data_IF_880184137883
#
_entry.id   IF_880184137883
#
_cell.length_a   1.000
_cell.length_b   1.000
_cell.length_c   1.000
_cell.angle_alpha   90.00
_cell.angle_beta   90.00
_cell.angle_gamma   90.00
#
_symmetry.space_group_name_H-M   'P 1'
#
loop_
_entity.id
_entity.type
_entity.pdbx_description
1 polymer ?
#
# COMPACT_ATOMS: atom_id res chain seq x y z
N UNK A 1 -32.33 -29.93 -14.01
CA UNK A 1 -31.50 -29.43 -13.08
C UNK A 1 -31.62 -28.32 -12.26
N UNK A 2 -31.92 -28.75 -11.09
CA UNK A 2 -32.76 -27.53 -10.67
C UNK A 2 -31.70 -26.97 -9.69
N UNK A 3 -31.98 -25.31 -9.94
CA UNK A 3 -30.95 -25.02 -9.13
C UNK A 3 -31.28 -24.10 -8.15
N UNK A 4 -31.10 -25.02 -6.95
CA UNK A 4 -31.64 -24.82 -5.05
C UNK A 4 -30.77 -24.08 -4.67
N UNK A 5 -31.39 -22.75 -5.28
CA UNK A 5 -31.08 -21.33 -4.12
C UNK A 5 -31.19 -21.90 -2.99
N UNK A 6 -30.32 -21.46 -2.06
CA UNK A 6 -30.64 -21.42 -0.74
C UNK A 6 -31.06 -20.49 0.26
N UNK A 7 -32.27 -20.17 -0.11
CA UNK A 7 -33.47 -19.03 0.45
C UNK A 7 -33.00 -18.87 2.04
N UNK A 8 -32.22 -18.84 3.06
CA UNK A 8 -32.27 -18.85 4.65
C UNK A 8 -33.05 -17.79 5.17
N UNK A 9 -33.85 -17.77 5.76
CA UNK A 9 -34.78 -16.71 6.52
C UNK A 9 -33.70 -16.05 7.55
N UNK A 10 -33.26 -14.35 6.68
CA UNK A 10 -32.09 -13.62 7.33
C UNK A 10 -32.90 -12.62 8.57
N UNK A 11 -33.09 -12.80 9.94
CA UNK A 11 -33.85 -12.54 11.32
C UNK A 11 -33.42 -11.14 11.19
N UNK A 12 -32.42 -10.21 10.52
CA UNK A 12 -32.26 -9.11 10.93
C UNK A 12 -31.04 -8.79 9.66
N UNK A 13 -31.38 -7.39 9.64
CA UNK A 13 -30.90 -7.01 8.42
C UNK A 13 -29.06 -6.49 8.75
N UNK A 14 -28.12 -7.60 8.38
CA UNK A 14 -27.06 -7.64 8.54
C UNK A 14 -26.11 -7.47 7.79
N UNK A 15 -26.47 -7.67 6.51
CA UNK A 15 -26.22 -7.62 5.02
C UNK A 15 -24.44 -6.48 4.79
N UNK A 16 -24.27 -5.39 5.73
CA UNK A 16 -23.92 -4.68 5.36
C UNK A 16 -22.27 -4.51 6.53
N UNK A 17 -22.96 -5.81 7.66
CA UNK A 17 -22.04 -5.62 8.83
C UNK A 17 -20.79 -6.62 8.64
N UNK A 18 -19.24 -6.07 8.49
CA UNK A 18 -18.30 -6.54 8.58
C UNK A 18 -17.75 -6.44 9.72
N UNK A 19 -17.42 -7.61 10.26
CA UNK A 19 -16.51 -7.72 11.26
C UNK A 19 -14.94 -7.34 11.39
N UNK A 20 -14.71 -6.47 11.83
CA UNK A 20 -13.01 -6.45 11.78
C UNK A 20 -11.87 -7.40 12.44
N UNK A 21 -12.72 -8.14 13.39
CA UNK A 21 -11.73 -9.23 13.93
C UNK A 21 -11.47 -10.38 13.09
N UNK A 22 -12.81 -11.27 12.29
CA UNK A 22 -13.03 -12.37 12.18
C UNK A 22 -13.06 -12.57 10.64
N UNK A 23 -13.16 -11.08 9.55
CA UNK A 23 -13.86 -10.94 8.37
C UNK A 23 -15.32 -11.20 8.19
N UNK A 24 -16.25 -11.75 8.86
CA UNK A 24 -17.22 -12.79 8.49
C UNK A 24 -18.00 -11.11 8.43
N UNK A 25 -19.61 -11.45 7.41
CA UNK A 25 -20.25 -10.42 7.05
C UNK A 25 -21.32 -11.01 8.01
N UNK A 26 -21.43 -11.42 9.20
CA UNK A 26 -22.58 -11.80 9.80
C UNK A 26 -22.96 -11.05 11.16
N UNK A 27 -21.80 -10.16 11.71
CA UNK A 27 -22.13 -9.48 12.81
C UNK A 27 -20.84 -8.20 13.16
N UNK A 28 -21.20 -7.45 13.63
CA UNK A 28 -19.53 -6.23 13.42
C UNK A 28 -18.76 -6.98 14.94
N UNK A 29 -17.35 -5.84 14.94
CA UNK A 29 -16.34 -6.54 15.95
C UNK A 29 -16.68 -6.83 17.18
N UNK A 30 -17.61 -6.08 17.79
CA UNK A 30 -17.69 -5.56 19.10
C UNK A 30 -18.96 -7.10 19.67
N UNK A 31 -19.46 -7.83 18.79
CA UNK A 31 -20.23 -9.16 18.94
C UNK A 31 -19.05 -10.57 18.55
N UNK A 32 -18.10 -10.03 17.47
CA UNK A 32 -17.30 -11.05 17.44
C UNK A 32 -16.69 -12.29 18.82
N UNK A 33 -16.65 -13.55 18.82
CA UNK A 33 -15.95 -14.60 19.51
C UNK A 33 -15.21 -15.18 19.01
N UNK A 34 -13.96 -14.70 18.01
CA UNK A 34 -13.09 -14.91 17.35
C UNK A 34 -11.77 -15.05 18.19
N UNK A 35 -11.44 -16.04 18.45
CA UNK A 35 -10.11 -16.26 19.82
C UNK A 35 -8.98 -15.01 18.99
N UNK A 36 -8.44 -15.63 17.84
CA UNK A 36 -7.33 -14.62 17.32
C UNK A 36 -8.36 -13.37 16.43
N UNK A 37 -7.04 -12.46 16.19
CA UNK A 37 -7.80 -11.58 14.75
C UNK A 37 -7.58 -12.57 13.40
N UNK A 38 -8.07 -12.12 12.48
CA UNK A 38 -7.57 -12.58 10.90
C UNK A 38 -7.17 -11.18 10.14
N UNK A 39 -6.05 -11.12 9.19
CA UNK A 39 -5.58 -10.00 9.32
C UNK A 39 -6.11 -9.53 7.48
N UNK A 40 -6.82 -8.34 7.68
CA UNK A 40 -7.60 -8.15 6.40
C UNK A 40 -7.04 -7.98 5.11
N UNK A 41 -5.74 -7.81 4.63
CA UNK A 41 -5.32 -7.76 3.70
C UNK A 41 -4.40 -9.50 3.28
N UNK A 42 -4.00 -10.35 4.02
CA UNK A 42 -3.90 -11.41 3.45
C UNK A 42 -4.59 -12.70 3.81
N UNK A 43 -6.42 -12.12 5.09
CA UNK A 43 -6.76 -13.27 4.94
C UNK A 43 -6.15 -14.34 6.27
N UNK A 44 -5.29 -14.62 6.99
CA UNK A 44 -4.25 -15.35 7.68
C UNK A 44 -4.86 -14.92 9.60
N UNK A 45 -5.15 -15.89 10.13
CA UNK A 45 -5.29 -15.97 11.04
C UNK A 45 -3.76 -15.45 11.97
N UNK A 46 -3.91 -14.66 13.09
CA UNK A 46 -2.86 -14.47 14.47
C UNK A 46 -2.31 -13.04 14.34
N UNK A 47 -3.02 -12.48 12.93
CA UNK A 47 -2.44 -11.10 13.36
C UNK A 47 -3.07 -10.32 12.65
N UNK A 48 -3.56 -8.42 12.82
CA UNK A 48 -3.91 -7.32 12.34
C UNK A 48 -4.04 -7.08 10.74
N UNK A 49 -4.03 -6.32 10.55
CA UNK A 49 -3.70 -5.61 8.92
C UNK A 49 -2.87 -4.49 9.46
N UNK A 50 -2.46 -3.98 10.90
CA UNK A 50 -0.96 -3.01 11.00
C UNK A 50 -0.24 -3.94 11.20
N UNK A 51 -0.22 -4.87 12.01
CA UNK A 51 0.65 -5.70 12.07
C UNK A 51 1.63 -6.21 10.57
N UNK A 52 0.96 -6.16 9.54
CA UNK A 52 0.92 -7.12 8.21
C UNK A 52 1.88 -6.69 7.85
N UNK A 53 3.94 -7.54 7.99
CA UNK A 53 4.34 -8.14 7.36
C UNK A 53 4.42 -9.05 6.50
N UNK A 54 5.49 -8.73 5.59
CA UNK A 54 5.49 -9.74 4.63
C UNK A 54 6.90 -9.34 3.72
N UNK A 55 7.42 -10.34 3.08
CA UNK A 55 8.68 -9.66 1.85
C UNK A 55 8.06 -8.45 1.10
N UNK A 56 6.61 -8.69 0.64
CA UNK A 56 6.24 -7.30 -0.30
C UNK A 56 6.16 -6.37 0.05
N UNK A 57 6.09 -6.44 1.73
CA UNK A 57 5.95 -4.93 2.21
C UNK A 57 6.85 -4.22 2.66
N UNK A 58 7.85 -5.04 2.34
CA UNK A 58 9.61 -4.00 2.45
C UNK A 58 9.57 -2.49 1.84
N UNK A 59 9.58 -1.50 2.96
CA UNK A 59 9.89 -0.22 2.21
C UNK A 59 11.14 0.16 1.08
N UNK A 60 11.11 0.75 -0.07
CA UNK A 60 11.96 0.90 -0.96
C UNK A 60 12.23 -0.69 -2.24
N UNK A 61 11.69 -1.43 -2.27
CA UNK A 61 11.27 -2.60 -2.95
C UNK A 61 10.10 -2.45 -3.45
N UNK A 62 9.66 -2.36 -5.32
CA UNK A 62 8.10 -2.51 -5.88
C UNK A 62 8.53 -3.99 -6.11
N UNK A 63 7.43 -4.69 -5.98
CA UNK A 63 5.62 -4.32 -6.06
C UNK A 63 5.66 -4.53 -4.53
N UNK A 64 4.41 -3.31 -4.54
CA UNK A 64 3.44 -3.06 -2.99
C UNK A 64 3.05 -4.27 -2.91
N UNK A 65 2.96 -4.94 -1.27
CA UNK A 65 2.23 -6.01 -1.38
C UNK A 65 0.72 -5.79 -1.91
N UNK A 66 0.51 -6.47 -2.73
CA UNK A 66 -1.30 -6.46 -2.79
C UNK A 66 -2.21 -7.46 -2.25
N UNK A 67 -3.01 -6.77 -1.37
CA UNK A 67 -3.93 -7.06 -0.69
C UNK A 67 -5.13 -8.25 -1.42
N UNK A 68 -5.12 -9.48 -0.52
CA UNK A 68 -6.25 -10.45 -1.24
C UNK A 68 -7.24 -10.44 -0.23
N UNK A 69 -8.86 -9.93 -0.95
CA UNK A 69 -9.99 -10.12 -0.25
C UNK A 69 -10.30 -11.56 0.11
N UNK A 70 -10.78 -11.94 1.44
CA UNK A 70 -10.59 -13.22 2.03
C UNK A 70 -12.01 -13.86 0.56
N UNK A 71 -13.08 -13.42 0.62
CA UNK A 71 -14.47 -13.70 0.30
C UNK A 71 -14.81 -13.83 -1.57
N UNK A 72 -13.95 -12.53 -2.52
CA UNK A 72 -13.83 -12.48 -3.67
C UNK A 72 -12.54 -12.46 -4.06
N UNK A 73 -11.23 -12.77 -3.55
CA UNK A 73 -10.45 -12.72 -4.18
C UNK A 73 -9.72 -11.99 -5.18
N UNK A 74 -10.47 -9.99 -5.15
CA UNK A 74 -10.07 -9.31 -5.28
C UNK A 74 -8.95 -8.85 -5.03
N UNK A 75 -7.83 -8.07 -5.85
CA UNK A 75 -6.99 -7.22 -5.28
C UNK A 75 -7.42 -6.10 -3.95
N UNK A 76 -7.93 -6.11 -3.25
CA UNK A 76 -8.64 -5.15 -2.23
C UNK A 76 -8.56 -5.81 -1.01
N UNK A 77 -8.39 -5.39 0.28
CA UNK A 77 -8.54 -5.35 1.28
C UNK A 77 -10.04 -6.20 2.06
N UNK A 78 -9.85 -7.45 2.87
CA UNK A 78 -11.40 -8.18 3.29
C UNK A 78 -12.12 -6.60 3.68
N UNK A 79 -13.02 -6.72 4.16
CA UNK A 79 -14.58 -5.91 3.99
C UNK A 79 -14.30 -4.63 3.18
N UNK A 80 -13.87 -4.33 2.27
CA UNK A 80 -13.95 -3.34 1.35
C UNK A 80 -15.39 -3.18 0.71
N UNK A 81 -15.89 -2.39 0.56
CA UNK A 81 -17.19 -1.40 -0.30
C UNK A 81 -17.84 -2.94 -1.59
N UNK A 82 -15.89 -2.67 -2.32
CA UNK A 82 -16.17 -3.24 -3.84
C UNK A 82 -16.04 -4.93 -3.49
N UNK A 83 -16.17 -5.05 -2.32
CA UNK A 83 -16.68 -6.69 -2.45
C UNK A 83 -17.46 -7.49 -3.35
N UNK A 84 -17.53 -7.91 -4.20
CA UNK A 84 -18.39 -8.87 -5.28
C UNK A 84 -18.88 -10.16 -4.58
N UNK A 85 -18.50 -10.60 -3.31
CA UNK A 85 -18.83 -11.63 -2.96
C UNK A 85 -19.68 -10.83 -0.91
N UNK A 86 -19.77 -9.92 -1.33
CA UNK A 86 -20.56 -9.43 0.41
C UNK A 86 -22.33 -9.83 -0.09
N UNK A 87 -22.46 -10.35 0.74
CA UNK A 87 -23.85 -10.28 1.43
C UNK A 87 -24.58 -9.22 0.84
N UNK A 88 -25.87 -9.28 0.06
CA UNK A 88 -26.66 -7.53 -0.67
C UNK A 88 -28.23 -8.20 -0.32
N UNK A 89 -28.85 -7.23 0.45
CA UNK A 89 -30.04 -7.30 0.51
C UNK A 89 -31.07 -6.96 -0.91
N UNK A 90 -31.62 -7.77 -1.12
CA UNK A 90 -32.65 -7.52 -2.28
C UNK A 90 -34.13 -7.68 -2.14
N UNK A 91 -35.02 -6.23 -2.75
CA UNK A 91 -36.06 -5.87 -1.78
C UNK A 91 -37.40 -7.32 -2.74
N UNK A 92 -36.94 -7.55 -3.79
CA UNK A 92 -37.54 -8.40 -4.92
C UNK A 92 -38.00 -10.05 -3.61
N UNK A 93 -37.06 -10.08 -2.80
CA UNK A 93 -37.23 -11.33 -2.27
C UNK A 93 -37.19 -11.50 -0.77
N UNK A 94 -37.27 -9.97 -0.36
CA UNK A 94 -36.77 -9.83 1.09
C UNK A 94 -36.11 -10.35 1.64
N UNK A 95 -34.92 -10.63 1.14
CA UNK A 95 -33.87 -11.42 1.97
C UNK A 95 -32.41 -11.04 1.87
N UNK A 96 -31.79 -11.41 2.15
CA UNK A 96 -30.29 -11.16 2.46
C UNK A 96 -29.50 -12.41 0.87
N UNK A 97 -29.22 -11.91 -0.31
CA UNK A 97 -28.72 -12.87 -0.97
C UNK A 97 -27.28 -12.98 -0.53
N UNK A 98 -26.46 -14.07 -0.25
CA UNK A 98 -25.25 -14.68 -0.23
C UNK A 98 -24.71 -15.37 -1.54
N UNK A 99 -23.51 -14.72 -1.81
CA UNK A 99 -23.15 -15.72 -3.38
C UNK A 99 -22.80 -16.65 -3.10
N UNK A 100 -23.29 -18.03 -3.11
CA UNK A 100 -22.63 -19.32 -2.81
C UNK A 100 -22.74 -20.28 -3.99
N UNK A 101 -22.32 -21.40 -4.20
CA UNK A 101 -21.75 -22.34 -4.93
C UNK A 101 -20.88 -21.57 -6.20
N UNK A 102 -21.06 -22.19 -7.65
CA UNK A 102 -21.17 -21.73 -8.86
C UNK A 102 -20.62 -20.05 -8.97
N UNK A 103 -21.56 -19.38 -8.26
CA UNK A 103 -22.13 -18.33 -8.45
C UNK A 103 -20.46 -17.10 -7.30
N UNK A 104 -20.35 -17.87 -6.23
CA UNK A 104 -19.06 -17.85 -5.59
C UNK A 104 -17.70 -17.86 -6.40
N UNK A 105 -17.80 -18.84 -6.76
CA UNK A 105 -16.85 -20.04 -7.59
C UNK A 105 -16.23 -19.35 -8.88
N UNK A 106 -16.90 -18.61 -9.63
CA UNK A 106 -17.12 -17.45 -10.81
C UNK A 106 -16.55 -16.00 -10.46
N UNK A 107 -16.72 -15.37 -9.03
CA UNK A 107 -16.26 -14.49 -8.26
C UNK A 107 -14.98 -14.64 -7.98
N UNK A 108 -14.67 -15.74 -7.32
CA UNK A 108 -13.48 -15.58 -6.83
C UNK A 108 -12.17 -16.11 -8.09
N UNK A 109 -12.73 -16.38 -9.02
CA UNK A 109 -11.67 -16.96 -10.12
C UNK A 109 -11.47 -15.30 -11.04
N UNK A 110 -12.52 -14.78 -11.34
CA UNK A 110 -12.42 -13.52 -11.66
C UNK A 110 -11.65 -12.74 -10.81
N UNK A 111 -11.65 -12.72 -9.63
CA UNK A 111 -10.75 -11.89 -8.32
C UNK A 111 -9.55 -12.74 -8.48
N UNK A 112 -9.30 -13.51 -8.69
CA UNK A 112 -7.63 -14.20 -8.59
C UNK A 112 -7.03 -13.35 -10.46
N UNK A 113 -8.00 -13.78 -11.07
CA UNK A 113 -7.19 -13.32 -12.39
C UNK A 113 -6.80 -11.78 -12.32
N UNK A 114 -7.95 -11.03 -11.77
CA UNK A 114 -7.61 -9.43 -11.55
C UNK A 114 -6.33 -9.27 -10.39
N UNK A 115 -6.53 -9.85 -9.39
CA UNK A 115 -4.85 -9.88 -8.42
C UNK A 115 -3.82 -10.07 -8.85
N UNK A 116 -3.62 -11.24 -10.25
CA UNK A 116 -2.79 -11.59 -11.32
C UNK A 116 -2.26 -10.65 -11.96
N UNK A 117 -3.26 -9.85 -12.52
CA UNK A 117 -3.25 -8.58 -13.33
C UNK A 117 -2.64 -7.58 -12.82
N UNK A 118 -2.96 -7.18 -11.91
CA UNK A 118 -2.64 -6.02 -11.10
C UNK A 118 -1.34 -6.13 -10.37
N UNK A 119 -0.63 -7.56 -9.74
CA UNK A 119 0.71 -7.76 -9.77
C UNK A 119 1.66 -7.74 -10.83
N UNK A 120 1.12 -8.19 -12.59
CA UNK A 120 1.79 -7.88 -13.33
C UNK A 120 2.06 -6.67 -13.72
N UNK A 121 1.32 -5.42 -13.75
CA UNK A 121 1.44 -4.30 -13.61
C UNK A 121 2.34 -3.59 -12.47
N UNK A 122 2.06 -3.57 -11.73
CA UNK A 122 3.22 -3.08 -10.53
C UNK A 122 4.26 -3.95 -11.03
N UNK A 123 4.74 -5.01 -11.09
CA UNK A 123 5.91 -5.37 -11.48
C UNK A 123 6.56 -5.00 -13.17
N UNK A 124 5.74 -4.64 -13.70
CA UNK A 124 6.31 -3.85 -15.20
C UNK A 124 6.17 -2.38 -15.40
N UNK A 125 5.32 -1.62 -14.22
CA UNK A 125 5.95 -0.72 -13.77
C UNK A 125 7.41 -0.05 -13.26
N UNK A 126 7.71 -1.48 -12.25
CA UNK A 126 8.80 -1.43 -10.61
C UNK A 126 9.78 -1.60 -12.33
N UNK A 127 9.95 -2.36 -13.42
CA UNK A 127 10.58 -2.94 -13.91
C UNK A 127 10.83 -1.51 -15.24
N UNK A 128 10.08 -0.59 -15.35
CA UNK A 128 10.06 0.46 -16.09
C UNK A 128 10.30 1.40 -15.42
N UNK A 129 10.04 2.09 -14.56
CA UNK A 129 11.23 3.29 -12.88
C UNK A 129 12.40 2.70 -12.76
N UNK A 130 12.83 1.05 -12.69
CA UNK A 130 14.25 1.06 -12.56
C UNK A 130 15.15 1.17 -13.82
N UNK A 131 14.36 1.00 -15.21
CA UNK A 131 15.07 1.57 -16.28
C UNK A 131 14.91 3.29 -16.62
N UNK A 132 14.41 3.55 -16.45
CA UNK A 132 14.26 5.03 -16.62
C UNK A 132 15.45 5.45 -15.16
N UNK A 133 15.51 4.97 -13.95
CA UNK A 133 16.40 5.58 -13.07
C UNK A 133 17.68 5.16 -13.31
N UNK A 134 18.07 4.42 -14.11
CA UNK A 134 19.31 3.49 -15.00
C UNK A 134 19.59 4.61 -15.68
N UNK A 135 18.57 4.84 -16.60
CA UNK A 135 18.95 5.81 -17.76
C UNK A 135 19.42 7.31 -17.59
N UNK A 136 18.57 8.03 -16.62
CA UNK A 136 18.94 8.80 -15.98
C UNK A 136 20.81 8.93 -15.18
N UNK A 137 20.56 8.01 -14.73
CA UNK A 137 21.98 7.78 -13.93
C UNK A 137 23.38 7.67 -14.85
N UNK A 138 23.25 7.31 -15.90
CA UNK A 138 24.14 7.46 -17.18
C UNK A 138 24.55 8.73 -17.85
N UNK A 139 22.99 9.57 -17.94
CA UNK A 139 23.49 10.17 -18.97
C UNK A 139 23.79 11.26 -17.82
N UNK A 140 23.21 11.32 -16.53
CA UNK A 140 24.02 12.38 -15.86
C UNK A 140 25.49 12.24 -15.60
N UNK A 141 25.75 10.77 -15.06
CA UNK A 141 27.51 10.77 -15.37
C UNK A 141 27.67 10.99 -16.88
N UNK A 142 27.53 10.79 -17.66
CA UNK A 142 28.21 11.13 -19.38
C UNK A 142 28.43 12.54 -19.58
N UNK A 143 27.06 13.58 -18.91
CA UNK A 143 27.10 14.78 -18.77
C UNK A 143 28.19 15.51 -18.14
N UNK A 144 28.33 14.87 -16.85
CA UNK A 144 29.58 14.69 -15.99
C UNK A 144 31.16 14.23 -16.39
N UNK A 145 31.16 13.36 -17.32
CA UNK A 145 32.13 13.58 -17.91
C UNK A 145 32.50 13.82 -18.86
N UNK A 146 31.57 14.91 -19.67
CA UNK A 146 31.91 15.47 -21.09
C UNK A 146 32.18 16.88 -20.67
N UNK A 147 32.22 17.43 -19.33
CA UNK A 147 32.80 18.62 -18.97
C UNK A 147 34.54 18.32 -18.31
N UNK A 148 35.46 18.87 -19.42
CA UNK A 148 36.94 18.54 -18.33
C UNK A 148 36.88 20.03 -18.28
N UNK A 149 37.66 19.83 -17.48
CA UNK A 149 38.31 21.07 -16.28
C UNK A 149 39.03 22.23 -17.53
N UNK A 150 38.29 23.24 -17.63
CA UNK A 150 38.69 24.31 -18.36
C UNK A 150 40.45 24.82 -17.74
N UNK A 151 41.40 23.95 -18.00
CA UNK A 151 43.10 24.95 -17.40
C UNK A 151 42.90 26.06 -18.07
N UNK A 152 42.82 27.03 -17.87
CA UNK A 152 43.06 28.13 -18.31
C UNK A 152 44.63 28.86 -17.17
N UNK A 153 45.57 27.53 -17.39
CA UNK A 153 47.19 28.19 -16.63
C UNK A 153 47.35 29.73 -16.95
N UNK A 154 47.89 30.36 -16.17
CA UNK A 154 48.23 31.32 -16.61
C UNK A 154 49.54 31.59 -15.87
N UNK A 155 50.96 32.05 -15.91
CA UNK A 155 51.64 31.87 -15.32
C UNK A 155 51.91 32.29 -14.20
N UNK A 156 53.31 31.99 -12.66
CA UNK A 156 53.42 32.30 -11.93
C UNK A 156 54.29 33.87 -11.47
N UNK A 157 54.25 34.51 -10.40
CA UNK A 157 55.31 35.21 -10.01
C UNK A 157 54.92 35.40 -8.53
N UNK A 158 56.39 35.24 -7.97
CA UNK A 158 56.04 35.03 -6.25
C UNK A 158 56.47 36.39 -5.66
N UNK A 159 56.06 37.15 -4.79
CA UNK A 159 56.85 38.31 -4.18
C UNK A 159 56.17 38.53 -2.57
N UNK A 160 57.01 38.86 -1.72
CA UNK A 160 56.81 38.57 -0.36
C UNK A 160 56.05 39.80 0.46
N UNK A 161 55.32 39.48 1.22
CA UNK A 161 55.36 40.70 2.23
C UNK A 161 54.14 40.39 3.39
N UNK A 162 54.33 40.19 4.47
CA UNK A 162 53.41 39.95 5.80
C UNK A 162 52.85 41.01 6.38
N UNK A 163 52.14 41.58 7.39
CA UNK A 163 51.05 40.91 7.51
C UNK A 163 50.10 42.07 7.93
N UNK A 164 48.25 42.04 7.77
CA UNK A 164 48.17 42.83 8.50
C UNK A 164 46.94 42.58 9.30
N UNK A 165 46.52 42.63 10.36
CA UNK A 165 45.34 42.21 11.46
C UNK A 165 43.84 43.05 11.40
N UNK A 166 43.46 41.94 11.25
CA UNK A 166 41.79 42.56 12.35
C UNK A 166 40.62 41.60 12.63
N UNK A 167 40.53 41.39 14.06
CA UNK A 167 39.27 40.56 14.47
C UNK A 167 38.83 41.84 15.38
N UNK A 168 37.07 41.86 15.05
CA UNK A 168 36.14 41.28 16.10
C UNK A 168 35.20 40.43 15.88
N UNK A 169 34.44 39.31 16.48
CA UNK A 169 33.59 39.39 18.02
C UNK A 169 32.81 40.33 17.41
N UNK A 170 30.90 39.85 17.47
CA UNK A 170 30.02 38.61 17.85
C UNK A 170 29.19 38.91 17.42
N UNK A 171 27.82 38.12 17.80
CA UNK A 171 27.55 36.99 18.84
C UNK A 171 26.45 36.12 18.17
N UNK A 172 26.25 35.15 19.24
CA UNK A 172 24.73 34.66 19.80
C UNK A 172 24.17 33.68 18.87
N UNK A 173 23.67 32.27 18.89
CA UNK A 173 23.48 30.96 18.78
C UNK A 173 21.53 31.47 18.50
N UNK A 174 20.96 30.27 17.77
CA UNK A 174 19.37 29.93 17.78
C UNK A 174 19.20 29.13 19.42
N UNK A 175 18.22 30.24 19.74
CA UNK A 175 17.05 29.85 20.54
C UNK A 175 15.95 28.92 19.86
N UNK A 176 15.86 27.54 21.18
CA UNK A 176 14.28 26.80 21.00
C UNK A 176 13.35 27.60 21.68
N UNK A 177 12.03 27.47 20.87
CA UNK A 177 11.23 28.08 21.67
C UNK A 177 9.92 26.66 21.25
N UNK A 178 9.34 25.93 22.35
CA UNK A 178 8.39 25.38 22.47
C UNK A 178 7.08 26.32 22.91
N UNK A 179 5.90 26.26 22.50
CA UNK A 179 4.75 26.59 22.94
C UNK A 179 3.55 25.64 22.06
N UNK A 180 2.21 25.10 22.79
CA UNK A 180 2.15 25.46 24.03
C UNK A 180 0.54 25.77 23.99
N UNK A 181 -0.45 25.15 24.44
CA UNK A 181 -2.13 25.45 24.64
C UNK A 181 -3.05 26.51 23.74
N UNK A 182 -3.63 25.99 23.49
CA UNK A 182 -5.15 26.39 23.35
C UNK A 182 -6.12 25.50 23.20
#
# INVERSE_FOLDING_TARGET
>A
MDRTCTLRPYRANNASKHCGRCLSWHHTTDKCRAAAPSCSHCSLTGHSAQEHACPLCKPGQPPVCVPECAHCKAPQPTGHPGCRARPVWDSKVNAVIVPEGERLARIQNRGRSERKLTISRLRAQAAHAARTATTQRTTSAATSAAHPPSNSESSTRQGDTTPNTNTPTDASGPRSNALGES
#
